data_IF_489380522844
#
_entry.id   IF_489380522844
#
_cell.length_a   1.000
_cell.length_b   1.000
_cell.length_c   1.000
_cell.angle_alpha   90.00
_cell.angle_beta   90.00
_cell.angle_gamma   90.00
#
_symmetry.space_group_name_H-M   'P 1'
#
loop_
_entity.id
_entity.type
_entity.pdbx_description
1 polymer ?
#
# COMPACT_ATOMS: atom_id res chain seq x y z
N UNK A 1 -4.26 18.82 -5.04
CA UNK A 1 -5.58 17.42 -5.46
C UNK A 1 -5.03 16.62 -6.81
N UNK A 2 -5.25 15.40 -6.21
CA UNK A 2 -5.21 14.64 -7.41
C UNK A 2 -5.83 14.40 -7.97
N UNK A 3 -6.10 13.82 -9.57
CA UNK A 3 -7.12 12.64 -10.38
C UNK A 3 -6.53 11.73 -11.57
N UNK A 4 -7.62 10.66 -11.36
CA UNK A 4 -6.98 9.69 -12.43
C UNK A 4 -7.61 10.08 -13.30
N UNK A 5 -7.04 9.68 -14.77
CA UNK A 5 -7.26 9.35 -16.52
C UNK A 5 -7.65 8.21 -16.82
N UNK A 6 -8.29 7.12 -17.12
CA UNK A 6 -7.89 6.39 -17.87
C UNK A 6 -8.06 6.78 -19.45
N UNK A 7 -7.28 5.81 -19.90
CA UNK A 7 -6.64 5.94 -21.42
C UNK A 7 -6.84 4.14 -21.96
N UNK A 8 -7.39 4.63 -23.26
CA UNK A 8 -6.90 3.05 -23.90
C UNK A 8 -6.15 3.07 -24.65
N UNK A 9 -4.70 2.23 -24.74
CA UNK A 9 -3.82 2.11 -25.63
C UNK A 9 -4.48 1.56 -26.82
N UNK A 10 -3.30 1.30 -27.90
CA UNK A 10 -3.32 0.94 -29.27
C UNK A 10 -3.80 -0.20 -29.37
N UNK A 11 -3.37 -1.31 -28.40
CA UNK A 11 -3.52 -2.56 -28.61
C UNK A 11 -4.84 -3.20 -27.31
N UNK A 12 -5.66 -1.90 -27.30
CA UNK A 12 -6.92 -2.22 -26.40
C UNK A 12 -6.60 -2.03 -25.03
N UNK A 13 -5.46 -2.50 -24.77
CA UNK A 13 -5.39 -1.97 -22.92
C UNK A 13 -5.45 -1.34 -22.41
N UNK A 14 -5.99 -0.85 -21.36
CA UNK A 14 -6.03 0.18 -20.32
C UNK A 14 -4.83 0.78 -19.27
N UNK A 15 -5.04 2.19 -19.39
CA UNK A 15 -4.20 2.53 -18.49
C UNK A 15 -4.50 3.49 -17.78
N UNK A 16 -3.89 4.05 -16.37
CA UNK A 16 -4.65 4.62 -15.74
C UNK A 16 -3.24 6.00 -15.22
N UNK A 17 -3.45 7.24 -15.39
CA UNK A 17 -2.28 7.94 -15.22
C UNK A 17 -3.01 8.92 -13.99
N UNK A 18 -2.46 9.30 -12.93
CA UNK A 18 -2.20 10.14 -12.11
C UNK A 18 -1.76 11.29 -12.35
N UNK A 19 -3.24 12.44 -12.53
CA UNK A 19 -2.30 13.95 -12.06
C UNK A 19 -2.53 14.25 -11.25
N UNK A 20 -1.28 15.77 -11.18
CA UNK A 20 -1.24 16.28 -9.98
C UNK A 20 -0.62 17.50 -10.53
N UNK A 21 -1.19 18.43 -9.32
CA UNK A 21 -0.14 20.04 -9.52
C UNK A 21 1.01 20.15 -8.39
N UNK A 22 2.09 20.11 -9.39
CA UNK A 22 3.13 20.02 -8.31
C UNK A 22 3.32 21.64 -7.19
N UNK A 23 2.85 21.67 -5.87
CA UNK A 23 2.88 22.89 -4.85
C UNK A 23 3.79 23.71 -4.73
N UNK A 24 5.06 23.15 -4.86
CA UNK A 24 6.35 24.14 -5.34
C UNK A 24 6.39 24.86 -7.11
N UNK A 25 7.16 24.03 -7.79
CA UNK A 25 6.86 24.66 -9.59
C UNK A 25 5.34 24.80 -9.91
N UNK A 26 4.49 24.57 -9.32
CA UNK A 26 3.13 24.98 -9.60
C UNK A 26 2.57 24.15 -11.34
N UNK A 27 3.65 23.14 -11.62
CA UNK A 27 3.60 22.39 -12.76
C UNK A 27 2.59 21.18 -12.74
N UNK A 28 2.03 20.53 -13.75
CA UNK A 28 0.96 19.46 -13.49
C UNK A 28 2.25 18.71 -13.87
N UNK A 29 2.27 17.63 -13.10
CA UNK A 29 2.86 16.27 -13.09
C UNK A 29 1.88 14.90 -13.63
N UNK A 30 2.44 13.87 -13.84
CA UNK A 30 1.38 12.72 -13.98
C UNK A 30 2.74 10.94 -13.85
N UNK A 31 2.20 10.39 -13.65
CA UNK A 31 2.17 9.01 -13.38
C UNK A 31 1.51 8.19 -13.67
N UNK A 32 1.80 7.41 -14.96
CA UNK A 32 0.43 5.78 -15.29
C UNK A 32 1.18 4.89 -15.05
N UNK A 33 0.09 3.87 -14.43
CA UNK A 33 0.16 2.77 -14.29
C UNK A 33 -0.49 1.89 -15.30
N UNK A 34 -0.56 0.50 -14.93
CA UNK A 34 -0.98 -0.12 -15.89
C UNK A 34 -2.49 -0.89 -15.17
N UNK A 35 -2.21 -1.03 -14.25
CA UNK A 35 -3.64 -1.08 -12.96
C UNK A 35 -4.28 -0.05 -12.02
N UNK A 36 -5.59 0.05 -12.08
CA UNK A 36 -6.37 1.11 -11.63
C UNK A 36 -6.68 0.89 -10.18
N UNK A 37 -6.03 0.02 -9.32
CA UNK A 37 -5.68 -0.15 -8.36
C UNK A 37 -4.85 0.80 -7.46
N UNK A 38 -3.31 0.30 -8.14
CA UNK A 38 -2.40 1.43 -8.00
C UNK A 38 -2.39 2.43 -8.43
N UNK A 39 -3.08 2.69 -9.50
CA UNK A 39 -3.46 4.38 -9.71
C UNK A 39 -4.58 5.06 -8.72
N UNK A 40 -5.08 4.41 -7.94
CA UNK A 40 -6.38 5.06 -6.71
C UNK A 40 -4.78 5.01 -5.37
N UNK A 41 -3.95 3.99 -4.96
CA UNK A 41 -3.03 4.32 -3.96
C UNK A 41 -2.25 5.60 -4.05
N UNK A 42 -1.37 5.53 -5.48
CA UNK A 42 -1.07 6.58 -5.93
C UNK A 42 -1.73 8.04 -5.41
N UNK A 43 -2.84 7.92 -6.59
CA UNK A 43 -3.68 8.79 -6.07
C UNK A 43 -3.81 9.24 -4.84
N UNK A 44 -4.33 8.76 -3.79
CA UNK A 44 -4.52 8.76 -2.15
C UNK A 44 -3.12 9.39 -1.52
N UNK A 45 -2.01 8.14 -2.27
CA UNK A 45 -0.49 8.62 -1.30
C UNK A 45 0.03 10.78 -1.80
N UNK A 46 -0.59 10.75 -2.94
CA UNK A 46 0.17 12.07 -3.48
C UNK A 46 -0.98 13.18 -2.25
N UNK A 47 -2.30 13.05 -2.17
CA UNK A 47 -3.41 13.45 -1.74
C UNK A 47 -3.07 13.71 -0.26
N UNK A 48 -2.43 12.95 0.20
CA UNK A 48 -1.77 13.36 1.68
C UNK A 48 -0.97 13.38 2.04
N UNK A 49 0.28 13.28 1.09
CA UNK A 49 1.54 13.72 0.97
C UNK A 49 1.60 15.63 0.67
N UNK A 50 0.66 16.31 0.13
CA UNK A 50 0.16 17.08 -0.74
C UNK A 50 1.14 17.66 -2.21
N UNK A 51 1.27 16.27 -2.67
CA UNK A 51 2.05 16.67 -4.48
C UNK A 51 3.03 16.93 -4.41
N UNK A 52 3.99 16.91 -3.76
CA UNK A 52 5.55 17.16 -3.72
C UNK A 52 5.89 16.14 -5.18
N UNK A 53 6.96 16.46 -6.32
CA UNK A 53 7.74 16.04 -7.00
C UNK A 53 8.69 14.81 -6.51
N UNK A 54 9.01 15.10 -5.81
CA UNK A 54 10.38 13.98 -5.01
C UNK A 54 9.98 12.71 -4.09
N UNK A 55 8.60 13.19 -3.47
CA UNK A 55 7.65 12.35 -3.01
C UNK A 55 6.97 11.65 -3.77
N UNK A 56 6.36 11.84 -4.77
CA UNK A 56 5.49 11.24 -6.29
C UNK A 56 6.65 10.42 -6.72
N UNK A 57 7.55 10.36 -6.59
CA UNK A 57 8.65 9.55 -7.21
C UNK A 57 9.27 8.27 -6.43
N UNK A 58 8.92 8.52 -4.90
CA UNK A 58 9.10 7.57 -3.92
C UNK A 58 7.77 6.79 -4.27
N UNK A 59 6.51 7.34 -3.98
CA UNK A 59 5.16 6.37 -4.24
C UNK A 59 5.32 5.86 -5.65
N UNK A 60 5.79 6.59 -6.43
CA UNK A 60 5.73 5.44 -8.02
C UNK A 60 6.53 4.25 -7.88
N UNK A 61 7.84 4.16 -7.15
CA UNK A 61 8.57 3.73 -6.83
C UNK A 61 8.27 2.39 -5.46
N UNK A 62 7.42 3.09 -4.94
CA UNK A 62 6.66 2.33 -3.56
C UNK A 62 5.32 1.26 -4.63
N UNK A 63 4.84 1.85 -5.54
CA UNK A 63 3.88 1.24 -6.64
C UNK A 63 4.08 0.26 -7.31
N UNK A 64 5.65 0.38 -7.81
CA UNK A 64 5.88 -0.47 -8.89
C UNK A 64 6.48 -1.59 -8.14
N UNK A 65 6.71 -1.44 -6.93
CA UNK A 65 6.99 -2.69 -6.03
C UNK A 65 6.40 -3.58 -6.19
N UNK A 66 5.87 -4.32 -6.81
CA UNK A 66 4.38 -5.42 -6.91
C UNK A 66 5.07 -6.43 -5.81
N UNK A 67 3.80 -6.73 -4.75
CA UNK A 67 3.97 -7.92 -3.86
C UNK A 67 2.99 -7.98 -2.59
N UNK A 68 2.90 -8.82 -2.68
CA UNK A 68 1.56 -9.09 -1.67
C UNK A 68 1.71 -8.25 -0.72
N UNK A 69 0.50 -7.47 0.06
CA UNK A 69 0.16 -6.89 0.94
C UNK A 69 0.86 -8.08 2.37
N UNK A 70 1.04 -6.80 3.56
CA UNK A 70 1.61 -8.10 4.76
C UNK A 70 0.32 -8.61 5.24
N UNK A 71 -1.16 -8.55 5.31
CA UNK A 71 -2.50 -8.89 5.37
C UNK A 71 -2.60 -10.05 4.69
N UNK A 72 -1.94 -9.99 3.47
CA UNK A 72 -2.34 -11.31 2.49
C UNK A 72 -1.61 -12.04 2.52
N UNK A 73 0.23 -11.92 2.97
CA UNK A 73 1.37 -13.09 3.24
C UNK A 73 0.98 -13.43 4.42
N UNK A 74 0.33 -12.89 5.23
CA UNK A 74 0.14 -13.69 6.82
C UNK A 74 -1.00 -14.56 6.71
N UNK A 75 -2.35 -13.96 5.96
CA UNK A 75 -3.75 -14.72 5.85
C UNK A 75 -3.60 -15.82 5.12
N UNK A 76 -2.25 -15.87 4.54
CA UNK A 76 -1.77 -17.17 3.31
C UNK A 76 -1.23 -18.44 4.09
N UNK A 77 -0.44 -17.50 4.87
CA UNK A 77 0.78 -18.09 5.71
C UNK A 77 -0.16 -18.81 6.90
N UNK A 78 -0.66 -18.63 7.57
CA UNK A 78 -2.12 -18.94 8.73
C UNK A 78 -2.89 -20.33 8.10
N UNK A 79 -2.88 -20.09 6.76
CA UNK A 79 -4.25 -20.72 5.76
C UNK A 79 -3.57 -21.28 5.34
N UNK A 80 -1.89 -22.38 5.35
CA UNK A 80 -1.09 -23.01 4.85
C UNK A 80 -0.22 -24.11 6.05
N UNK A 81 -0.66 -23.52 6.94
CA UNK A 81 -0.01 -24.39 8.45
C UNK A 81 -1.01 -25.70 8.88
N UNK A 82 -0.22 -26.40 8.75
CA UNK A 82 -0.51 -27.68 8.93
C UNK A 82 -0.96 -28.64 10.09
N UNK A 83 -0.09 -27.67 10.97
CA UNK A 83 0.30 -28.82 12.45
C UNK A 83 -0.48 -27.37 13.29
N UNK A 84 -1.69 -27.42 12.94
CA UNK A 84 -2.59 -26.16 14.00
C UNK A 84 -4.22 -26.41 13.78
N UNK A 85 -4.31 -26.78 15.13
CA UNK A 85 -6.30 -27.22 15.29
C UNK A 85 -6.62 -25.38 14.46
N UNK A 86 -8.31 -25.49 14.57
CA UNK A 86 -8.94 -24.52 14.18
C UNK A 86 -8.92 -23.48 15.23
N UNK A 87 -8.90 -23.89 16.23
CA UNK A 87 -8.93 -22.68 17.26
C UNK A 87 -7.32 -21.78 17.07
N UNK A 88 -6.39 -22.13 17.41
CA UNK A 88 -5.42 -22.04 17.12
C UNK A 88 -5.17 -20.82 15.68
N UNK A 89 -5.56 -21.49 14.76
CA UNK A 89 -6.10 -20.77 13.66
C UNK A 89 -7.21 -19.51 13.18
N UNK A 90 -7.57 -19.79 14.01
CA UNK A 90 -8.75 -18.30 14.67
C UNK A 90 -8.39 -17.39 15.05
N UNK A 91 -7.62 -17.73 16.29
CA UNK A 91 -6.70 -16.85 17.04
C UNK A 91 -5.68 -16.14 16.45
N UNK A 92 -5.05 -17.14 15.40
CA UNK A 92 -4.00 -16.07 14.70
C UNK A 92 -4.67 -14.56 13.69
N UNK A 93 -5.83 -15.25 12.96
CA UNK A 93 -6.32 -14.65 12.23
C UNK A 93 -7.26 -13.04 13.35
N UNK A 94 -7.44 -13.66 14.15
CA UNK A 94 -7.86 -12.21 15.11
C UNK A 94 -6.52 -11.61 15.68
N UNK A 95 -5.45 -11.95 15.91
CA UNK A 95 -4.12 -10.74 15.79
C UNK A 95 -3.91 -10.58 14.54
N UNK A 96 -4.02 -11.13 13.36
CA UNK A 96 -3.47 -10.51 12.55
C UNK A 96 -4.58 -9.33 11.85
N UNK A 97 -6.04 -9.46 12.56
CA UNK A 97 -7.20 -8.16 12.47
C UNK A 97 -6.79 -7.26 13.51
N UNK A 98 -6.29 -7.82 14.16
CA UNK A 98 -5.99 -6.49 15.67
C UNK A 98 -5.09 -5.71 15.97
N UNK A 99 -3.53 -6.54 15.54
CA UNK A 99 -2.38 -6.28 15.86
C UNK A 99 -1.54 -5.66 14.41
N UNK A 100 -1.71 -6.15 13.39
CA UNK A 100 -1.13 -6.43 12.17
C UNK A 100 -1.69 -5.67 11.21
N UNK A 101 -3.12 -5.79 10.89
CA UNK A 101 -3.82 -4.99 9.90
C UNK A 101 -4.44 -3.32 9.94
N UNK A 102 -4.15 -3.01 11.05
CA UNK A 102 -4.05 -1.51 11.32
C UNK A 102 -3.36 -0.41 10.64
N UNK A 103 -1.91 -1.60 10.59
CA UNK A 103 -0.67 -0.77 11.18
C UNK A 103 0.22 -1.12 9.98
N UNK A 104 0.71 -2.33 9.47
CA UNK A 104 0.93 -2.92 8.54
C UNK A 104 0.38 -3.59 7.47
N UNK A 105 -0.67 -3.67 7.63
CA UNK A 105 -1.52 -4.85 6.63
C UNK A 105 -1.20 -4.02 4.87
N UNK A 106 -1.59 -3.06 5.04
CA UNK A 106 -1.53 -2.39 4.03
C UNK A 106 -0.55 -2.07 3.12
N UNK A 107 0.69 -2.15 3.73
CA UNK A 107 1.47 -2.23 3.14
C UNK A 107 2.53 -3.20 2.22
N UNK A 108 3.08 -3.51 0.88
CA UNK A 108 3.66 -4.57 0.21
C UNK A 108 4.18 -5.19 0.48
N UNK A 109 4.83 -5.90 1.33
CA UNK A 109 6.24 -6.53 1.89
C UNK A 109 7.47 -5.86 1.48
N UNK A 110 7.53 -6.10 -0.02
CA UNK A 110 8.76 -5.44 -0.17
C UNK A 110 8.94 -4.03 -0.10
N UNK A 111 7.91 -3.39 0.83
CA UNK A 111 8.42 -1.61 1.08
C UNK A 111 8.33 -1.44 2.91
N UNK A 112 8.24 -2.88 3.15
CA UNK A 112 8.65 -2.57 4.81
C UNK A 112 9.90 -2.65 5.06
N UNK A 113 9.70 -1.07 5.94
CA UNK A 113 11.53 -0.91 6.50
C UNK A 113 11.18 -1.04 7.58
N UNK A 114 12.45 -0.88 8.56
CA UNK A 114 12.74 -0.68 10.15
C UNK A 114 11.50 0.54 11.00
N UNK A 115 11.67 1.21 10.12
CA UNK A 115 10.72 2.74 10.73
C UNK A 115 9.47 2.17 10.87
N UNK A 116 8.43 1.17 9.64
CA UNK A 116 7.07 1.01 9.62
C UNK A 116 7.02 -0.28 10.87
N UNK A 117 8.40 -1.08 11.62
CA UNK A 117 7.96 -1.90 12.39
C UNK A 117 8.27 -1.34 13.59
N UNK A 118 8.87 -0.67 13.87
CA UNK A 118 9.27 0.02 15.39
C UNK A 118 8.28 1.57 15.37
N UNK A 119 6.97 1.65 14.21
CA UNK A 119 6.14 2.34 14.07
C UNK A 119 4.83 1.34 14.74
N UNK A 120 4.67 -0.26 14.32
CA UNK A 120 3.85 -0.98 14.44
C UNK A 120 3.98 -1.49 16.20
N UNK A 121 5.33 -1.49 16.76
CA UNK A 121 5.54 -1.99 17.90
C UNK A 121 5.11 -1.29 18.88
N UNK A 122 5.44 0.39 18.88
CA UNK A 122 5.11 1.40 19.72
C UNK A 122 3.51 1.47 19.57
N UNK A 123 2.94 1.09 18.18
CA UNK A 123 1.71 0.98 18.51
C UNK A 123 0.77 0.01 19.12
N UNK A 124 1.38 -1.33 19.61
CA UNK A 124 1.16 -2.20 20.31
C UNK A 124 1.31 -1.83 21.86
N UNK A 125 2.51 -1.46 22.59
CA UNK A 125 2.70 -0.93 23.35
C UNK A 125 1.34 0.58 23.87
N UNK A 126 1.38 1.61 23.36
CA UNK A 126 0.05 2.38 23.32
C UNK A 126 -1.19 1.02 23.42
N UNK A 127 -1.49 0.38 23.18
CA UNK A 127 -2.27 -0.45 23.49
C UNK A 127 -2.47 -1.50 24.83
N UNK A 128 -1.07 -1.31 24.95
CA UNK A 128 -1.17 -2.34 26.82
C UNK A 128 -0.68 -3.53 26.03
N UNK A 129 -0.11 -3.90 24.89
CA UNK A 129 0.43 -4.72 24.73
C UNK A 129 2.07 -4.89 24.87
#
# INVERSE_FOLDING_TARGET
MASIRERIRADGTRSYAVLWRDPETKRQSSLTYDDENDARVAKHLLEVTGGHTDEAAQIADAVRHHGPSVVEVVSEHVDLLTAVGPDTRASYRTQLRRHIAPTLGSYPVAVITYRHVAGWVRSLSASGL
#
